data_IF_500379222892
#
_entry.id   IF_500379222892
#
_cell.length_a   1.000
_cell.length_b   1.000
_cell.length_c   1.000
_cell.angle_alpha   90.00
_cell.angle_beta   90.00
_cell.angle_gamma   90.00
#
_symmetry.space_group_name_H-M   'P 1'
#
loop_
_entity.id
_entity.type
_entity.pdbx_description
1 polymer ?
#
# COMPACT_ATOMS: atom_id res chain seq x y z
N UNK A 1 39.51 -7.47 -0.94
CA UNK A 1 39.32 -7.32 -1.96
C UNK A 1 38.74 -6.37 -2.55
N UNK A 2 39.49 -4.66 -2.98
CA UNK A 2 38.65 -3.56 -2.95
C UNK A 2 38.10 -4.03 -4.58
N UNK A 3 36.74 -3.54 -4.42
CA UNK A 3 35.73 -3.52 -5.65
C UNK A 3 36.58 -2.43 -6.41
N UNK A 4 37.06 -2.59 -7.82
CA UNK A 4 37.11 -1.92 -8.62
C UNK A 4 35.81 -0.96 -8.83
N UNK A 5 35.78 0.33 -9.27
CA UNK A 5 35.03 1.05 -9.85
C UNK A 5 34.54 0.40 -11.09
N UNK A 6 33.89 0.28 -11.17
CA UNK A 6 32.71 0.23 -12.74
C UNK A 6 33.19 1.40 -13.47
N UNK A 7 33.33 1.28 -14.76
CA UNK A 7 34.13 2.26 -15.54
C UNK A 7 32.58 2.99 -16.07
N UNK A 8 32.44 4.49 -16.47
CA UNK A 8 31.70 4.88 -16.20
C UNK A 8 30.65 4.48 -18.00
N UNK A 9 29.46 4.42 -17.99
CA UNK A 9 28.69 4.10 -19.03
C UNK A 9 29.27 4.80 -20.81
N UNK A 10 30.24 4.29 -21.63
CA UNK A 10 30.34 5.36 -22.96
C UNK A 10 29.28 5.73 -23.46
N UNK A 11 29.88 6.93 -24.27
CA UNK A 11 28.53 7.68 -24.34
C UNK A 11 27.48 7.25 -25.84
N UNK A 12 27.98 6.22 -25.83
CA UNK A 12 27.24 5.23 -27.23
C UNK A 12 26.16 4.49 -26.24
N UNK A 13 26.44 3.96 -24.77
CA UNK A 13 25.31 3.56 -24.13
C UNK A 13 24.30 3.96 -23.96
N UNK A 14 24.39 5.48 -23.57
CA UNK A 14 23.63 6.51 -23.11
C UNK A 14 22.52 6.82 -24.81
N UNK A 15 23.75 6.95 -25.79
CA UNK A 15 22.83 7.18 -26.81
C UNK A 15 21.58 6.06 -27.07
N UNK A 16 22.06 5.16 -27.20
CA UNK A 16 21.59 3.82 -26.90
C UNK A 16 20.10 4.15 -26.39
N UNK A 17 20.28 4.16 -25.22
CA UNK A 17 19.30 3.99 -23.96
C UNK A 17 18.33 5.11 -24.26
N UNK A 18 18.40 6.21 -24.51
CA UNK A 18 17.66 7.46 -25.13
C UNK A 18 16.71 7.29 -26.06
N UNK A 19 17.96 6.29 -27.24
CA UNK A 19 16.75 5.79 -28.21
C UNK A 19 16.08 4.78 -27.85
N UNK A 20 16.13 3.81 -27.41
CA UNK A 20 15.26 3.15 -26.55
C UNK A 20 13.95 3.56 -25.81
N UNK A 21 14.66 4.35 -24.84
CA UNK A 21 13.28 4.96 -24.37
C UNK A 21 12.42 6.30 -25.40
N UNK A 22 12.65 7.05 -26.31
CA UNK A 22 12.26 7.63 -27.43
C UNK A 22 11.08 6.91 -27.95
N UNK A 23 11.96 5.60 -27.72
CA UNK A 23 11.29 4.71 -28.86
C UNK A 23 10.02 3.85 -28.50
N UNK A 24 9.74 3.89 -26.85
CA UNK A 24 9.12 3.25 -26.20
C UNK A 24 7.93 4.02 -26.14
N UNK A 25 8.10 5.47 -25.78
CA UNK A 25 7.39 6.62 -25.73
C UNK A 25 6.54 6.75 -27.11
N UNK A 26 7.41 6.67 -28.26
CA UNK A 26 6.36 6.85 -29.35
C UNK A 26 5.51 5.44 -29.74
N UNK A 27 5.52 4.12 -28.54
CA UNK A 27 4.95 3.47 -28.95
C UNK A 27 3.87 3.24 -27.96
N UNK A 28 4.30 4.32 -26.89
CA UNK A 28 3.01 4.30 -25.73
C UNK A 28 2.06 5.60 -26.29
N UNK A 29 2.67 6.17 -27.23
CA UNK A 29 1.38 7.84 -27.27
C UNK A 29 0.45 7.11 -28.81
N UNK A 30 1.39 6.01 -29.69
CA UNK A 30 0.93 5.19 -30.16
C UNK A 30 -0.22 3.85 -30.13
N UNK A 31 0.01 3.67 -28.72
CA UNK A 31 -1.19 2.48 -28.36
C UNK A 31 -2.20 3.76 -27.74
N UNK A 32 -1.61 4.48 -27.12
CA UNK A 32 -2.99 5.17 -26.15
C UNK A 32 -4.02 6.09 -27.36
N UNK A 33 -2.93 6.85 -28.45
CA UNK A 33 -4.46 7.05 -29.65
C UNK A 33 -5.30 5.94 -30.16
N UNK A 34 -4.43 4.88 -30.31
CA UNK A 34 -5.22 3.66 -30.81
C UNK A 34 -6.07 3.24 -30.07
N UNK A 35 -6.34 3.30 -28.51
CA UNK A 35 -7.18 3.02 -27.46
C UNK A 35 -8.54 3.73 -27.70
N UNK A 36 -7.50 5.38 -27.71
CA UNK A 36 -8.55 6.13 -27.79
C UNK A 36 -9.41 6.49 -29.04
N UNK A 37 -9.22 5.66 -30.14
CA UNK A 37 -10.16 5.65 -31.38
C UNK A 37 -10.96 4.32 -31.52
N UNK A 38 -10.52 3.26 -30.94
CA UNK A 38 -10.81 2.16 -30.85
C UNK A 38 -11.63 2.10 -29.61
N UNK A 39 -12.23 2.94 -28.44
CA UNK A 39 -12.40 3.16 -26.76
C UNK A 39 -13.84 2.47 -27.30
N UNK A 40 -14.57 2.69 -28.07
CA UNK A 40 -16.17 2.02 -28.19
C UNK A 40 -15.93 0.65 -28.51
N UNK A 41 -15.25 0.06 -29.64
CA UNK A 41 -15.67 -1.26 -29.90
C UNK A 41 -14.72 -2.14 -28.72
N UNK A 42 -13.75 -1.64 -28.00
CA UNK A 42 -13.12 -2.21 -27.19
C UNK A 42 -13.77 -2.35 -25.61
N UNK A 43 -14.53 -0.97 -25.60
CA UNK A 43 -15.45 -1.05 -24.45
C UNK A 43 -16.89 -1.99 -24.21
N UNK A 44 -17.34 -2.37 -25.69
CA UNK A 44 -17.95 -3.53 -26.05
C UNK A 44 -17.56 -5.15 -25.78
N UNK A 45 -16.59 -5.16 -26.81
CA UNK A 45 -15.97 -6.31 -26.20
C UNK A 45 -15.47 -7.29 -25.07
N UNK A 46 -15.07 -6.16 -24.14
CA UNK A 46 -14.33 -6.07 -22.68
C UNK A 46 -15.35 -5.89 -21.72
N UNK A 47 -17.37 -6.26 -22.09
CA UNK A 47 -18.21 -6.11 -20.91
C UNK A 47 -18.12 -6.67 -19.81
N UNK A 48 -17.27 -7.32 -19.57
CA UNK A 48 -16.88 -7.71 -18.70
C UNK A 48 -15.63 -7.51 -17.51
N UNK A 49 -15.97 -6.77 -16.69
CA UNK A 49 -15.04 -5.83 -15.76
C UNK A 49 -13.97 -6.16 -15.54
N UNK A 50 -14.06 -7.57 -15.24
CA UNK A 50 -12.68 -9.30 -14.66
C UNK A 50 -12.19 -8.91 -16.34
N UNK A 51 -12.47 -8.89 -17.32
CA UNK A 51 -11.87 -9.63 -18.37
C UNK A 51 -11.08 -7.97 -18.77
N UNK A 52 -11.40 -6.91 -18.50
CA UNK A 52 -10.87 -5.78 -18.94
C UNK A 52 -9.35 -5.55 -17.90
N UNK A 53 -9.61 -5.71 -16.73
CA UNK A 53 -8.70 -6.06 -15.38
C UNK A 53 -8.08 -6.82 -15.65
N UNK A 54 -7.97 -8.22 -16.22
CA UNK A 54 -6.76 -9.11 -16.57
C UNK A 54 -6.34 -8.63 -18.17
N UNK A 55 -6.89 -8.48 -18.98
CA UNK A 55 -6.01 -7.72 -20.09
C UNK A 55 -5.42 -6.84 -20.07
N UNK A 56 -5.69 -5.87 -19.09
CA UNK A 56 -4.75 -4.53 -19.43
C UNK A 56 -3.80 -4.77 -18.11
N UNK A 57 -3.47 -5.75 -17.35
CA UNK A 57 -2.60 -6.53 -16.32
C UNK A 57 -2.05 -7.25 -17.42
N UNK A 58 -1.84 -8.00 -17.84
CA UNK A 58 -1.43 -8.90 -18.99
C UNK A 58 -0.49 -7.56 -19.97
N UNK A 59 -1.06 -6.77 -20.58
CA UNK A 59 -0.42 -6.05 -21.34
C UNK A 59 0.39 -4.87 -20.69
N UNK A 60 0.04 -4.39 -19.62
CA UNK A 60 1.08 -3.68 -19.10
C UNK A 60 2.26 -4.32 -18.55
N UNK A 61 1.96 -5.38 -18.10
CA UNK A 61 3.25 -6.55 -17.56
C UNK A 61 4.29 -6.53 -18.81
N UNK A 62 3.65 -7.25 -20.36
CA UNK A 62 4.23 -7.76 -21.51
C UNK A 62 4.92 -6.34 -21.41
N UNK A 63 4.46 -4.77 -21.62
CA UNK A 63 5.25 -3.85 -21.78
C UNK A 63 6.48 -3.45 -20.75
N UNK A 64 6.00 -3.78 -19.82
CA UNK A 64 7.35 -3.44 -18.37
C UNK A 64 8.53 -4.20 -18.71
N UNK A 65 7.72 -5.89 -19.48
CA UNK A 65 9.09 -6.91 -20.05
C UNK A 65 9.48 -6.78 -20.78
N UNK A 66 8.85 -6.12 -21.94
CA UNK A 66 10.05 -5.64 -23.32
C UNK A 66 10.68 -4.50 -23.21
N UNK A 67 10.04 -3.56 -22.05
CA UNK A 67 11.05 -2.18 -21.67
C UNK A 67 12.31 -2.73 -21.46
N UNK A 68 12.18 -3.65 -20.29
CA UNK A 68 13.13 -4.34 -19.36
C UNK A 68 14.20 -5.03 -20.44
N UNK A 69 13.77 -6.22 -21.76
CA UNK A 69 14.36 -6.33 -22.40
C UNK A 69 15.30 -5.61 -23.25
N UNK A 70 14.46 -4.39 -23.78
CA UNK A 70 15.13 -3.45 -24.25
C UNK A 70 16.37 -2.91 -24.00
N UNK A 71 16.51 -2.80 -22.84
CA UNK A 71 17.71 -2.22 -22.19
C UNK A 71 19.15 -2.93 -22.22
N UNK A 72 20.04 -2.02 -22.26
CA UNK A 72 21.43 -2.76 -22.90
C UNK A 72 22.11 -3.03 -21.53
N UNK A 73 22.07 -2.46 -20.39
CA UNK A 73 22.37 -3.01 -18.56
C UNK A 73 21.78 -3.82 -18.43
N UNK A 74 19.95 -4.14 -18.59
CA UNK A 74 19.52 -5.08 -17.82
C UNK A 74 19.85 -6.56 -17.81
N UNK A 75 20.26 -7.47 -17.15
CA UNK A 75 20.10 -8.76 -17.39
C UNK A 75 18.74 -9.28 -17.60
N UNK A 76 18.78 -10.68 -18.46
CA UNK A 76 17.41 -10.60 -19.11
C UNK A 76 16.45 -11.42 -17.91
N UNK A 77 15.11 -10.49 -17.96
CA UNK A 77 14.81 -11.09 -16.66
C UNK A 77 14.33 -12.33 -16.02
N UNK A 78 14.81 -12.29 -15.09
CA UNK A 78 14.43 -14.38 -14.58
C UNK A 78 12.71 -14.23 -14.05
N UNK A 79 12.36 -15.36 -14.38
CA UNK A 79 11.03 -15.75 -13.89
C UNK A 79 10.42 -14.96 -13.13
N UNK A 80 11.20 -15.21 -11.87
CA UNK A 80 10.71 -15.16 -10.54
C UNK A 80 10.90 -13.38 -10.69
N UNK A 81 11.65 -12.41 -11.25
CA UNK A 81 11.66 -11.08 -11.64
C UNK A 81 9.98 -10.79 -12.49
N UNK A 82 9.80 -12.00 -13.33
CA UNK A 82 8.57 -11.89 -14.39
C UNK A 82 7.15 -11.66 -13.64
N UNK A 83 6.98 -12.68 -12.47
CA UNK A 83 6.19 -12.85 -11.49
C UNK A 83 5.71 -11.67 -10.64
N UNK A 84 7.24 -11.09 -10.28
CA UNK A 84 6.78 -9.38 -9.10
C UNK A 84 6.40 -8.38 -10.00
N UNK A 85 7.00 -8.71 -11.31
CA UNK A 85 6.33 -7.58 -11.88
C UNK A 85 4.70 -7.70 -12.69
N UNK A 86 4.50 -8.60 -13.03
CA UNK A 86 3.34 -9.65 -13.14
C UNK A 86 2.10 -8.88 -11.30
N UNK A 87 2.50 -9.20 -9.99
CA UNK A 87 1.79 -8.96 -9.18
C UNK A 87 1.67 -7.39 -8.69
N UNK A 88 2.98 -6.75 -9.25
CA UNK A 88 2.88 -5.53 -9.09
C UNK A 88 2.16 -5.02 -10.07
N UNK A 89 2.45 -4.97 -10.99
CA UNK A 89 0.90 -4.46 -12.23
C UNK A 89 -0.27 -5.09 -11.75
N UNK A 90 -0.76 -6.29 -11.82
CA UNK A 90 -1.96 -6.36 -11.00
C UNK A 90 -2.60 -5.47 -9.99
N UNK A 91 -1.93 -5.34 -9.51
CA UNK A 91 -1.88 -4.09 -8.12
C UNK A 91 -2.11 -3.11 -8.21
N UNK A 92 -1.39 -2.45 -8.98
CA UNK A 92 -1.21 -0.91 -9.50
C UNK A 92 -2.58 -1.06 -10.54
N UNK A 93 -3.20 -2.00 -11.41
CA UNK A 93 -3.57 -1.91 -12.51
C UNK A 93 -5.62 -2.13 -11.42
N UNK A 94 -5.41 -2.51 -10.74
CA UNK A 94 -6.46 -3.24 -10.02
C UNK A 94 -6.94 -1.88 -8.84
N UNK A 95 -5.57 -1.33 -8.56
CA UNK A 95 -5.98 -0.15 -7.39
C UNK A 95 -6.29 0.83 -8.60
N UNK A 96 -5.75 1.12 -9.68
CA UNK A 96 -6.30 2.50 -10.34
C UNK A 96 -7.94 1.95 -11.05
N UNK A 97 -8.50 1.01 -11.46
CA UNK A 97 -9.46 0.33 -11.53
C UNK A 97 -10.30 0.58 -10.85
N UNK A 98 -10.28 0.13 -9.06
CA UNK A 98 -10.92 0.57 -7.89
C UNK A 98 -10.97 2.01 -7.96
N UNK A 99 -9.89 2.93 -8.18
CA UNK A 99 -9.90 4.59 -7.91
C UNK A 99 -10.90 5.02 -8.55
N UNK A 100 -10.64 4.82 -10.16
CA UNK A 100 -11.80 5.30 -10.98
C UNK A 100 -13.48 5.00 -11.37
N UNK A 101 -13.57 3.36 -10.58
CA UNK A 101 -14.47 2.70 -10.47
C UNK A 101 -15.51 4.13 -9.30
N UNK A 102 -16.72 4.59 -9.64
CA UNK A 102 -17.83 5.34 -8.86
C UNK A 102 -17.86 5.06 -7.51
N UNK A 103 -18.46 5.44 -6.38
CA UNK A 103 -18.85 4.48 -5.44
C UNK A 103 -20.02 4.00 -5.86
N UNK A 104 -20.97 4.73 -6.46
CA UNK A 104 -22.17 4.05 -7.19
C UNK A 104 -21.74 2.22 -8.01
N UNK A 105 -20.83 2.57 -8.85
CA UNK A 105 -20.54 1.26 -9.37
C UNK A 105 -19.84 0.39 -8.71
N UNK A 106 -18.83 0.73 -7.49
CA UNK A 106 -18.05 -0.25 -6.89
C UNK A 106 -19.64 -0.56 -5.97
N UNK A 107 -20.56 0.12 -5.35
CA UNK A 107 -21.41 -0.39 -4.52
C UNK A 107 -22.50 -1.43 -5.49
N UNK A 108 -22.33 -1.17 -6.68
CA UNK A 108 -23.70 -1.95 -7.33
C UNK A 108 -22.65 -3.03 -7.73
N UNK A 109 -21.59 -3.27 -8.04
CA UNK A 109 -21.16 -4.12 -8.32
C UNK A 109 -20.82 -5.36 -7.11
N UNK A 110 -20.77 -4.90 -5.93
CA UNK A 110 -20.67 -5.43 -4.54
C UNK A 110 -21.96 -5.99 -4.12
N UNK A 111 -23.01 -5.12 -4.39
CA UNK A 111 -24.35 -5.63 -4.11
C UNK A 111 -24.29 -6.98 -5.01
N UNK A 112 -24.30 -6.75 -6.29
CA UNK A 112 -24.57 -7.65 -7.30
C UNK A 112 -24.05 -9.17 -7.17
N UNK A 113 -22.90 -9.04 -6.76
CA UNK A 113 -21.95 -10.17 -6.07
C UNK A 113 -22.30 -10.43 -4.99
N UNK A 114 -22.65 -9.86 -3.76
CA UNK A 114 -23.44 -10.46 -2.23
C UNK A 114 -24.81 -11.03 -3.03
N UNK A 115 -25.45 -10.56 -4.18
CA UNK A 115 -27.09 -11.13 -4.09
C UNK A 115 -26.95 -12.37 -5.10
N UNK A 116 -25.55 -12.33 -6.13
CA UNK A 116 -25.38 -13.61 -6.85
C UNK A 116 -25.03 -14.97 -6.06
N UNK A 117 -24.08 -14.79 -4.89
CA UNK A 117 -22.93 -15.46 -3.97
C UNK A 117 -23.43 -15.44 -2.43
N UNK A 118 -24.53 -14.45 -2.44
CA UNK A 118 -24.94 -14.67 -0.57
C UNK A 118 -24.05 -14.29 0.59
N UNK A 119 -24.08 -14.64 1.32
CA UNK A 119 -23.22 -14.44 2.55
C UNK A 119 -21.88 -15.05 2.04
N UNK A 120 -21.75 -15.43 1.43
CA UNK A 120 -20.06 -16.26 1.22
C UNK A 120 -19.27 -15.09 0.71
N UNK A 121 -20.00 -13.92 -0.06
CA UNK A 121 -19.44 -12.88 -1.01
C UNK A 121 -18.77 -12.14 0.32
N UNK A 122 -19.44 -12.11 1.52
CA UNK A 122 -19.00 -11.17 2.35
C UNK A 122 -17.67 -11.62 3.41
N UNK A 123 -17.85 -13.10 3.62
CA UNK A 123 -16.55 -13.68 3.94
C UNK A 123 -15.45 -13.66 3.27
N UNK A 124 -15.59 -13.98 1.88
CA UNK A 124 -14.43 -13.63 0.44
C UNK A 124 -14.13 -12.55 0.98
N UNK A 125 -15.12 -11.34 0.73
CA UNK A 125 -14.30 -10.35 0.88
C UNK A 125 -13.37 -10.02 2.31
N UNK A 126 -13.96 -9.81 3.25
CA UNK A 126 -12.97 -9.91 5.01
C UNK A 126 -12.34 -10.80 4.60
N UNK A 127 -11.93 -12.25 3.88
CA UNK A 127 -10.66 -12.66 3.90
C UNK A 127 -9.41 -12.13 3.23
N UNK A 128 -10.32 -11.57 1.96
CA UNK A 128 -9.45 -10.60 1.29
C UNK A 128 -8.93 -9.46 1.20
N UNK A 129 -10.04 -8.52 2.22
CA UNK A 129 -9.22 -7.32 3.13
C UNK A 129 -8.20 -7.87 4.23
N UNK A 130 -8.49 -9.03 4.87
CA UNK A 130 -7.42 -9.05 5.70
C UNK A 130 -6.02 -9.53 5.37
N UNK A 131 -5.84 -10.25 3.77
CA UNK A 131 -4.66 -10.50 3.28
C UNK A 131 -4.41 -9.22 2.76
N UNK A 132 -4.99 -8.65 1.93
CA UNK A 132 -4.51 -7.17 1.37
C UNK A 132 -4.30 -5.98 2.43
N UNK A 133 -4.56 -6.21 3.99
CA UNK A 133 -4.04 -5.10 4.66
C UNK A 133 -2.85 -5.94 5.26
N UNK A 134 -2.78 -7.06 5.63
CA UNK A 134 -1.73 -7.93 6.27
C UNK A 134 -0.25 -7.73 4.80
N UNK A 135 -0.67 -7.00 3.76
CA UNK A 135 0.96 -6.80 3.04
C UNK A 135 1.14 -5.21 3.31
N UNK A 136 1.97 -5.35 3.60
CA UNK A 136 3.12 -3.86 3.63
C UNK A 136 3.03 -2.69 1.83
N UNK A 137 2.49 -1.80 2.70
CA UNK A 137 2.58 -0.56 1.93
C UNK A 137 1.23 -0.49 1.17
N UNK A 138 0.36 -1.57 1.08
CA UNK A 138 -0.92 -1.18 0.94
C UNK A 138 -1.59 -0.16 2.39
N UNK A 139 -2.84 0.87 1.22
CA UNK A 139 -3.72 1.61 1.78
C UNK A 139 -4.82 0.52 1.92
N UNK A 140 -5.32 0.15 3.36
CA UNK A 140 -6.19 -0.80 3.75
C UNK A 140 -7.44 0.06 4.63
N UNK A 141 -7.22 1.26 4.82
CA UNK A 141 -8.50 1.62 5.64
C UNK A 141 -9.62 2.22 4.55
N UNK A 142 -9.24 2.55 3.50
CA UNK A 142 -10.22 2.79 2.59
C UNK A 142 -11.25 1.19 1.58
N UNK A 143 -10.60 0.98 2.02
CA UNK A 143 -11.37 -1.18 1.63
C UNK A 143 -11.73 -1.43 2.60
N UNK A 144 -11.72 -0.93 3.99
CA UNK A 144 -12.03 -1.12 5.20
C UNK A 144 -13.40 -0.14 5.24
N UNK A 145 -13.62 1.13 4.87
CA UNK A 145 -14.26 1.58 4.91
C UNK A 145 -15.76 1.75 3.84
N UNK A 146 -15.38 1.12 2.75
CA UNK A 146 -15.79 0.61 1.58
C UNK A 146 -16.92 -0.84 2.33
N UNK A 147 -16.17 -1.42 2.78
CA UNK A 147 -16.96 -2.66 3.38
C UNK A 147 -17.93 -2.13 4.34
N UNK A 148 -17.75 -1.28 5.34
CA UNK A 148 -18.51 -0.78 5.91
C UNK A 148 -19.96 0.00 5.51
N UNK A 149 -19.93 0.95 4.44
CA UNK A 149 -20.56 1.22 4.06
C UNK A 149 -21.58 0.83 3.16
N UNK A 150 -20.88 -0.65 2.74
CA UNK A 150 -21.89 -1.27 1.55
C UNK A 150 -22.69 -2.31 2.35
N UNK A 151 -21.94 -2.50 4.12
CA UNK A 151 -22.53 -4.09 4.77
C UNK A 151 -22.66 -3.03 6.17
N UNK A 152 -23.07 -2.18 6.15
CA UNK A 152 -23.40 -1.02 7.47
C UNK A 152 -23.19 -1.83 8.72
N UNK A 153 -23.41 -1.97 9.67
CA UNK A 153 -22.93 -2.46 11.31
C UNK A 153 -22.19 -4.12 10.82
N UNK A 154 -22.90 -4.70 10.28
CA UNK A 154 -22.31 -6.30 9.94
C UNK A 154 -21.07 -5.75 9.29
N UNK A 155 -20.79 -4.84 8.02
CA UNK A 155 -19.47 -4.93 7.49
C UNK A 155 -18.49 -3.96 8.39
N UNK A 156 -19.28 -3.30 9.49
CA UNK A 156 -18.07 -2.43 10.48
C UNK A 156 -17.73 -3.51 11.77
N UNK A 157 -18.26 -5.15 12.11
CA UNK A 157 -17.94 -5.75 12.68
C UNK A 157 -17.05 -6.68 11.33
N UNK A 158 -17.22 -6.79 10.46
CA UNK A 158 -16.69 -7.79 9.99
C UNK A 158 -15.44 -6.92 9.29
N UNK A 159 -15.19 -6.22 9.14
CA UNK A 159 -13.79 -5.22 8.58
C UNK A 159 -13.38 -5.38 9.99
N UNK A 160 -13.48 -4.89 11.26
CA UNK A 160 -12.77 -4.64 12.23
C UNK A 160 -12.02 -6.21 12.60
N UNK A 161 -12.65 -7.14 12.86
CA UNK A 161 -12.15 -8.45 12.67
C UNK A 161 -11.35 -9.00 11.45
N UNK A 162 -11.51 -8.30 10.36
CA UNK A 162 -10.06 -8.54 9.37
C UNK A 162 -9.24 -7.84 9.30
N UNK A 163 -9.41 -6.34 10.22
CA UNK A 163 -8.07 -5.97 10.31
C UNK A 163 -7.46 -6.33 11.66
N UNK A 164 -8.14 -6.81 12.58
CA UNK A 164 -7.15 -7.35 14.05
C UNK A 164 -6.56 -8.82 13.13
N UNK A 165 -7.46 -9.53 12.41
CA UNK A 165 -6.63 -10.54 12.01
C UNK A 165 -5.56 -10.99 11.21
N UNK A 166 -5.78 -9.61 10.09
CA UNK A 166 -4.72 -9.49 9.17
C UNK A 166 -3.19 -8.96 9.89
N UNK A 167 -3.50 -7.60 10.14
CA UNK A 167 -2.44 -7.23 11.22
C UNK A 167 -1.94 -8.31 12.32
N UNK A 168 -2.82 -9.05 13.17
CA UNK A 168 -2.05 -10.08 13.83
C UNK A 168 -1.48 -11.34 12.60
N UNK A 169 -1.49 -11.83 11.52
CA UNK A 169 -0.96 -12.42 10.51
C UNK A 169 0.11 -11.54 10.14
N UNK A 170 0.83 -10.28 9.42
CA UNK A 170 1.66 -9.80 9.71
C UNK A 170 2.37 -9.41 10.69
N UNK A 171 2.12 -9.36 11.82
CA UNK A 171 2.82 -9.64 13.06
C UNK A 171 3.62 -11.14 12.96
N UNK A 172 2.50 -12.05 13.43
CA UNK A 172 2.98 -13.55 13.23
C UNK A 172 4.51 -13.55 11.95
N UNK A 173 3.77 -13.40 10.59
CA UNK A 173 4.83 -13.20 9.78
C UNK A 173 5.91 -12.77 9.98
N UNK A 174 5.95 -11.45 10.62
CA UNK A 174 7.07 -10.84 11.07
C UNK A 174 8.43 -11.45 12.23
N UNK A 175 7.66 -12.26 12.89
CA UNK A 175 8.25 -12.55 14.02
C UNK A 175 8.84 -14.10 13.74
N UNK A 176 8.11 -14.88 12.23
CA UNK A 176 9.05 -16.17 11.98
C UNK A 176 10.20 -15.37 11.17
N UNK A 177 9.75 -14.16 10.84
CA UNK A 177 11.08 -13.84 9.68
C UNK A 177 12.20 -13.80 10.84
N UNK A 178 13.80 -14.56 10.32
CA UNK A 178 14.68 -14.34 10.79
C UNK A 178 15.52 -12.64 10.94
N UNK A 179 15.87 -12.35 11.99
CA UNK A 179 16.55 -10.57 11.85
C UNK A 179 17.07 -10.28 10.55
N UNK A 180 18.03 -11.63 10.50
CA UNK A 180 19.37 -11.57 9.34
C UNK A 180 18.79 -11.62 8.03
N UNK A 181 17.88 -11.90 7.70
CA UNK A 181 17.49 -11.50 6.24
C UNK A 181 16.59 -10.07 5.93
N UNK A 182 16.01 -9.85 7.48
CA UNK A 182 15.35 -8.32 7.55
C UNK A 182 16.70 -6.77 7.28
N UNK A 183 17.25 -7.50 7.91
CA UNK A 183 18.62 -6.66 7.61
C UNK A 183 19.44 -6.43 6.81
N UNK A 184 19.75 -7.66 6.45
CA UNK A 184 20.25 -7.75 4.91
C UNK A 184 19.35 -7.39 3.15
N UNK A 185 18.22 -7.41 3.75
CA UNK A 185 17.35 -6.78 2.40
C UNK A 185 17.46 -5.36 3.13
N UNK A 186 17.17 -4.65 4.35
CA UNK A 186 17.16 -3.02 5.06
C UNK A 186 18.84 -2.46 4.02
N UNK A 187 19.76 -2.99 3.77
CA UNK A 187 21.10 -3.11 4.11
C UNK A 187 21.35 -3.08 2.03
N UNK A 188 20.79 -4.03 1.87
CA UNK A 188 20.18 -3.69 -0.07
C UNK A 188 20.00 -2.38 -0.41
N UNK A 189 18.91 -1.78 0.41
CA UNK A 189 17.83 -0.20 0.10
C UNK A 189 18.89 0.32 0.47
N UNK A 190 19.86 0.05 1.34
CA UNK A 190 20.48 1.32 1.80
C UNK A 190 20.47 1.74 3.01
N UNK A 191 19.47 1.13 3.98
CA UNK A 191 18.88 1.06 5.25
C UNK A 191 20.20 0.63 6.03
N UNK A 192 21.06 1.58 6.74
CA UNK A 192 21.69 0.82 7.62
C UNK A 192 21.65 0.89 9.09
N UNK A 193 21.22 -0.10 9.79
CA UNK A 193 21.23 -0.67 10.60
C UNK A 193 22.32 -0.50 11.77
N UNK A 194 22.07 0.35 13.51
CA UNK A 194 23.51 0.11 14.67
C UNK A 194 23.42 -1.54 14.47
N UNK A 195 24.64 -1.78 14.53
CA UNK A 195 25.40 -3.53 15.00
C UNK A 195 24.34 -3.58 16.43
N UNK A 196 23.79 -4.28 16.08
CA UNK A 196 22.77 -5.44 17.28
C UNK A 196 21.43 -4.80 16.73
N UNK A 197 21.19 -4.43 15.59
CA UNK A 197 19.80 -5.16 15.24
C UNK A 197 19.29 -3.91 15.30
N UNK A 198 17.59 -4.67 14.59
CA UNK A 198 16.63 -4.05 15.49
C UNK A 198 16.30 -3.45 16.96
N UNK A 199 16.83 -4.64 17.35
CA UNK A 199 16.60 -4.03 19.16
C UNK A 199 17.77 -2.54 19.24
N UNK A 200 18.81 -3.02 19.05
CA UNK A 200 19.57 -1.50 19.03
C UNK A 200 19.48 0.13 18.84
N UNK A 201 18.56 -0.60 17.20
CA UNK A 201 18.06 0.45 17.09
C UNK A 201 16.97 1.29 17.87
N UNK A 202 16.04 0.70 18.34
CA UNK A 202 15.44 1.25 19.78
C UNK A 202 16.01 1.23 20.72
N UNK A 203 17.12 0.83 21.28
CA UNK A 203 17.49 1.43 22.74
C UNK A 203 18.46 2.55 22.25
N UNK A 204 18.87 2.90 20.87
CA UNK A 204 19.66 4.06 20.51
C UNK A 204 18.63 5.51 20.62
N UNK A 205 17.49 5.11 20.37
CA UNK A 205 16.58 5.98 19.98
C UNK A 205 15.83 6.77 21.94
N UNK A 206 16.52 5.61 22.47
CA UNK A 206 15.31 5.95 23.90
C UNK A 206 16.90 6.49 24.47
N UNK A 207 17.67 6.48 23.97
CA UNK A 207 18.97 7.37 25.00
C UNK A 207 18.60 8.74 25.73
N UNK A 208 19.51 8.63 26.70
CA UNK A 208 18.97 9.76 27.37
C UNK A 208 19.60 10.80 26.69
N UNK A 209 20.38 10.99 25.95
CA UNK A 209 20.62 12.26 25.13
C UNK A 209 18.85 12.59 24.33
N UNK A 210 18.69 12.27 24.27
CA UNK A 210 17.27 12.45 23.48
C UNK A 210 16.57 13.88 24.66
N UNK A 211 16.87 14.43 25.63
CA UNK A 211 16.64 15.33 26.57
C UNK A 211 16.73 16.55 26.22
N UNK A 212 17.92 16.69 25.14
CA UNK A 212 18.50 18.27 24.57
C UNK A 212 17.81 18.09 23.69
N UNK A 213 17.21 17.54 23.10
CA UNK A 213 16.10 17.90 21.58
C UNK A 213 14.81 18.76 21.81
N UNK A 214 14.19 19.63 20.42
CA UNK A 214 13.47 20.50 20.39
C UNK A 214 12.20 19.93 21.20
N UNK A 215 11.01 20.52 21.26
CA UNK A 215 10.03 20.20 21.86
C UNK A 215 8.92 18.96 21.10
N UNK A 216 9.32 19.24 19.81
CA UNK A 216 8.81 18.07 18.80
C UNK A 216 9.23 16.23 19.01
N UNK A 217 10.51 16.96 19.04
CA UNK A 217 11.57 15.58 19.65
C UNK A 217 11.44 15.06 20.97
N UNK A 218 11.16 16.08 21.47
CA UNK A 218 10.56 15.22 23.23
C UNK A 218 9.62 14.43 23.40
N UNK A 219 8.56 15.17 22.60
CA UNK A 219 7.01 14.61 22.26
C UNK A 219 7.49 13.23 21.61
N UNK A 220 8.34 12.88 20.76
CA UNK A 220 8.42 11.40 19.62
C UNK A 220 9.40 10.89 20.62
N UNK A 221 10.30 11.39 21.42
CA UNK A 221 11.32 10.54 22.66
C UNK A 221 10.01 9.78 23.37
N UNK A 222 9.33 10.72 24.03
CA UNK A 222 8.48 10.30 25.21
C UNK A 222 7.55 9.11 24.63
N UNK A 223 6.92 9.30 23.38
CA UNK A 223 5.87 8.56 22.70
C UNK A 223 6.93 7.03 22.61
N UNK A 224 8.41 6.92 21.74
CA UNK A 224 8.99 5.99 21.81
C UNK A 224 9.58 5.58 23.49
N UNK A 225 9.58 6.00 24.37
CA UNK A 225 9.48 5.08 25.73
C UNK A 225 8.43 4.33 26.24
N UNK A 226 7.61 4.60 25.13
CA UNK A 226 6.00 3.45 25.84
C UNK A 226 5.72 2.70 23.93
N UNK A 227 6.48 1.61 23.86
CA UNK A 227 6.25 1.01 22.35
C UNK A 227 4.66 0.61 22.15
N UNK A 228 4.26 0.61 23.05
CA UNK A 228 2.85 0.26 22.70
C UNK A 228 1.36 1.25 22.22
N UNK A 229 1.65 2.73 22.63
CA UNK A 229 1.40 3.71 22.12
C UNK A 229 2.08 4.26 21.02
N UNK A 230 3.35 4.15 21.17
CA UNK A 230 4.17 4.36 19.89
C UNK A 230 3.46 3.39 18.42
N UNK A 231 3.13 2.07 19.31
CA UNK A 231 2.34 1.73 17.88
C UNK A 231 0.93 1.89 17.81
N UNK A 232 -0.10 2.15 18.68
CA UNK A 232 -0.96 2.99 18.30
C UNK A 232 -0.73 4.40 17.61
N UNK A 233 -0.23 4.87 17.95
CA UNK A 233 0.02 5.94 17.61
C UNK A 233 0.41 6.00 15.80
N UNK A 234 1.41 5.26 15.47
CA UNK A 234 1.91 4.96 14.14
C UNK A 234 0.43 4.34 13.35
N UNK A 235 -0.41 3.54 13.78
CA UNK A 235 -1.61 2.83 12.91
C UNK A 235 -2.36 3.78 12.90
N UNK A 236 -3.01 5.02 13.32
CA UNK A 236 -3.41 6.40 13.34
C UNK A 236 -3.07 7.56 12.62
N UNK A 237 -1.24 7.55 12.55
CA UNK A 237 -0.94 8.75 11.87
C UNK A 237 -1.27 8.82 10.51
N UNK A 238 -1.55 10.12 10.19
CA UNK A 238 -2.14 10.43 8.64
C UNK A 238 -0.45 10.30 7.95
N UNK A 239 -0.61 9.38 7.11
CA UNK A 239 0.60 9.47 6.02
C UNK A 239 1.50 7.66 6.68
N UNK A 240 0.94 7.35 7.56
CA UNK A 240 1.31 5.65 7.51
C UNK A 240 1.59 5.02 6.94
N UNK A 241 0.90 4.96 5.48
CA UNK A 241 1.30 3.91 4.54
C UNK A 241 3.05 4.43 4.10
N UNK A 242 3.41 5.25 4.26
CA UNK A 242 4.98 5.73 3.97
C UNK A 242 5.91 5.18 4.90
N UNK A 243 5.38 4.74 6.08
CA UNK A 243 6.13 3.86 7.15
C UNK A 243 5.31 2.18 6.56
N UNK A 244 5.13 1.95 5.48
CA UNK A 244 4.56 0.57 5.01
C UNK A 244 2.91 -0.16 5.62
N UNK A 245 2.38 1.05 6.03
CA UNK A 245 0.53 1.25 6.51
C UNK A 245 0.98 -0.10 7.55
N UNK A 246 -0.50 -0.13 7.76
CA UNK A 246 -0.92 -0.77 8.96
C UNK A 246 -0.17 -2.26 9.12
N UNK A 247 0.17 -3.05 8.02
CA UNK A 247 0.17 -4.20 7.34
C UNK A 247 2.04 -4.27 8.10
N UNK A 248 2.71 -3.14 7.23
CA UNK A 248 4.26 -2.73 7.55
C UNK A 248 4.53 -2.75 8.82
N UNK A 249 4.25 -1.91 9.77
CA UNK A 249 4.38 -1.58 10.86
C UNK A 249 4.14 -2.39 11.76
N UNK A 250 3.16 -3.61 11.51
CA UNK A 250 2.61 -4.62 12.48
C UNK A 250 3.93 -6.02 12.19
N UNK A 251 4.74 -6.05 11.09
CA UNK A 251 5.56 -6.89 10.30
C UNK A 251 6.60 -5.98 10.97
N UNK A 252 7.25 -4.93 11.04
CA UNK A 252 8.14 -4.61 11.90
C UNK A 252 8.29 -4.87 13.09
N UNK A 253 7.06 -4.65 13.94
CA UNK A 253 6.75 -4.88 14.93
C UNK A 253 7.22 -6.29 15.81
N UNK A 254 6.74 -6.96 14.50
CA UNK A 254 7.27 -8.76 14.51
C UNK A 254 8.50 -8.87 14.51
N UNK A 255 9.11 -8.58 13.77
CA UNK A 255 10.68 -8.74 13.83
C UNK A 255 11.28 -8.42 14.44
N UNK A 256 10.90 -7.39 14.99
CA UNK A 256 11.66 -6.86 16.28
C UNK A 256 11.53 -7.69 17.55
N UNK A 257 10.56 -8.49 17.99
CA UNK A 257 10.42 -9.29 18.45
C UNK A 257 10.31 -8.79 20.24
N UNK A 258 10.22 -7.58 20.25
CA UNK A 258 9.94 -6.50 21.39
C UNK A 258 8.83 -6.78 21.66
N UNK A 259 7.54 -6.80 20.94
CA UNK A 259 6.17 -6.52 21.26
C UNK A 259 5.82 -8.15 22.01
N UNK A 260 5.19 -8.97 23.04
CA UNK A 260 4.37 -9.59 23.16
C UNK A 260 3.17 -9.79 23.03
N UNK A 261 2.96 -11.15 21.95
CA UNK A 261 1.83 -11.72 21.39
C UNK A 261 0.38 -11.02 21.93
N UNK A 262 0.38 -11.40 23.29
CA UNK A 262 -1.58 -10.85 24.07
C UNK A 262 -1.19 -9.21 24.07
N UNK A 263 -0.01 -8.15 24.31
CA UNK A 263 -0.25 -6.86 24.42
C UNK A 263 -0.10 -6.36 23.03
N UNK A 264 0.47 -6.89 22.24
CA UNK A 264 0.18 -6.64 20.48
C UNK A 264 -1.23 -6.33 20.28
N UNK A 265 -1.93 -7.67 19.91
CA UNK A 265 -3.48 -7.64 20.05
C UNK A 265 -4.04 -6.88 20.28
N UNK A 266 -3.95 -6.92 21.85
CA UNK A 266 -4.85 -5.94 23.09
C UNK A 266 -4.37 -4.12 22.59
N UNK A 267 -3.50 -4.11 22.27
CA UNK A 267 -3.17 -2.25 21.51
C UNK A 267 -3.88 -2.32 20.23
N UNK A 268 -3.75 -3.43 19.86
CA UNK A 268 -4.28 -3.39 18.03
C UNK A 268 -5.82 -3.40 18.36
N UNK A 269 -6.05 -3.96 18.66
CA UNK A 269 -8.05 -4.33 19.35
C UNK A 269 -8.36 -3.18 19.38
N UNK A 270 -7.58 -1.79 20.65
CA UNK A 270 -7.65 -0.29 21.13
C UNK A 270 -7.59 0.31 19.99
N UNK A 271 -6.18 0.59 19.01
CA UNK A 271 -6.15 1.60 18.38
C UNK A 271 -6.81 1.29 17.05
N UNK A 272 -7.44 0.38 16.82
CA UNK A 272 -7.99 0.23 15.14
C UNK A 272 -9.56 0.30 15.70
N UNK A 273 -10.26 0.11 17.14
CA UNK A 273 -11.45 0.21 17.36
C UNK A 273 -12.23 1.88 17.36
N UNK A 274 -11.70 3.08 17.18
CA UNK A 274 -12.34 4.37 16.98
C UNK A 274 -13.15 4.24 15.64
N UNK A 275 -12.59 3.87 14.39
CA UNK A 275 -13.88 4.28 13.50
C UNK A 275 -14.52 2.98 13.40
N UNK A 276 -14.85 1.95 13.36
CA UNK A 276 -15.87 0.61 13.35
C UNK A 276 -16.74 1.37 14.54
N UNK A 277 -16.15 1.78 15.85
CA UNK A 277 -17.41 1.96 16.81
C UNK A 277 -18.24 3.41 16.51
N UNK A 278 -17.65 4.46 15.70
CA UNK A 278 -18.55 5.40 15.23
C UNK A 278 -19.67 4.71 14.38
N UNK A 279 -19.18 4.05 13.71
CA UNK A 279 -19.85 3.18 12.46
C UNK A 279 -21.36 2.36 13.25
N UNK A 280 -20.71 1.61 14.27
CA UNK A 280 -21.52 1.06 14.84
C UNK A 280 -22.65 1.65 16.07
N UNK A 281 -22.09 3.21 16.37
CA UNK A 281 -23.17 3.80 17.41
C UNK A 281 -23.58 4.93 16.04
N UNK A 282 -23.84 4.58 15.02
CA UNK A 282 -24.44 5.28 13.87
C UNK A 282 -23.99 6.93 13.81
N UNK A 283 -22.91 7.16 14.60
CA UNK A 283 -22.03 8.50 14.25
C UNK A 283 -21.53 8.92 13.29
N UNK A 284 -20.99 7.71 12.31
CA UNK A 284 -20.43 8.07 10.85
C UNK A 284 -21.74 7.41 9.99
N UNK A 285 -22.20 8.76 9.53
CA UNK A 285 -23.24 8.03 8.19
C UNK A 285 -21.97 7.73 7.05
N UNK A 286 -21.89 6.87 6.54
CA UNK A 286 -21.09 6.11 5.50
C UNK A 286 -21.35 6.95 4.16
N UNK A 287 -22.91 7.63 3.98
CA UNK A 287 -23.24 8.29 3.00
C UNK A 287 -22.14 9.38 2.55
N UNK A 288 -21.71 10.45 3.41
CA UNK A 288 -21.12 12.13 3.36
C UNK A 288 -19.70 11.73 3.16
N UNK A 289 -19.31 10.94 3.95
CA UNK A 289 -17.48 10.32 4.16
C UNK A 289 -16.87 9.74 2.24
N UNK A 290 -17.97 9.17 1.93
CA UNK A 290 -17.85 9.16 0.18
C UNK A 290 -17.64 9.79 -0.79
N UNK A 291 -18.75 10.66 -0.50
CA UNK A 291 -18.96 11.78 -1.51
C UNK A 291 -17.59 13.04 -1.29
N UNK A 292 -17.31 12.84 -0.24
CA UNK A 292 -15.93 14.00 0.08
C UNK A 292 -14.86 13.00 -0.04
N UNK A 293 -14.72 12.34 -1.21
CA UNK A 293 -13.34 12.25 -2.07
C UNK A 293 -13.14 13.59 -3.17
N UNK A 294 -13.69 14.84 -2.66
CA UNK A 294 -12.98 16.09 -3.01
C UNK A 294 -12.29 16.59 -1.30
N UNK A 295 -12.11 15.85 0.19
CA UNK A 295 -11.87 16.84 1.15
C UNK A 295 -10.69 17.23 0.91
N UNK A 296 -9.39 16.29 0.51
CA UNK A 296 -8.15 16.59 -0.02
C UNK A 296 -7.89 17.47 -1.47
N UNK A 297 -8.75 17.51 -2.56
CA UNK A 297 -8.94 18.39 -3.93
C UNK A 297 -9.42 19.64 -3.46
N UNK A 298 -10.47 19.93 -2.41
CA UNK A 298 -11.38 21.08 -2.20
C UNK A 298 -10.16 21.79 -0.84
N UNK A 299 -9.56 21.02 -0.17
CA UNK A 299 -8.64 21.38 1.00
C UNK A 299 -7.58 22.01 0.61
N UNK A 300 -7.06 21.15 -0.71
CA UNK A 300 -6.07 22.10 -1.29
C UNK A 300 -6.56 23.15 -2.09
N UNK A 301 -7.48 22.94 -2.84
CA UNK A 301 -7.93 23.88 -3.62
C UNK A 301 -8.35 25.75 -3.05
N UNK A 302 -8.97 25.07 -2.07
CA UNK A 302 -8.90 25.99 -0.86
C UNK A 302 -7.70 27.19 -0.74
N UNK A 303 -6.83 26.39 -0.37
CA UNK A 303 -5.66 26.68 0.44
C UNK A 303 -5.22 27.56 -0.97
N UNK A 304 -5.14 27.04 -2.10
CA UNK A 304 -4.51 27.51 -3.13
C UNK A 304 -5.31 29.04 -3.57
N UNK A 305 -6.54 29.08 -3.65
CA UNK A 305 -7.16 30.35 -3.28
C UNK A 305 -7.19 31.47 -2.57
N UNK A 306 -6.63 30.98 -1.38
CA UNK A 306 -5.85 31.46 -0.27
C UNK A 306 -4.77 32.35 -0.39
N UNK A 307 -3.90 32.07 -1.74
CA UNK A 307 -2.68 31.75 -2.30
C UNK A 307 -2.31 32.94 -3.41
N UNK A 308 -3.43 33.05 -4.04
CA UNK A 308 -3.92 33.26 -5.42
C UNK A 308 -4.29 34.93 -5.40
N UNK A 309 -4.94 35.17 -4.71
CA UNK A 309 -5.83 36.72 -4.42
C UNK A 309 -4.43 37.12 -3.20
N UNK A 310 -3.28 37.68 -3.87
CA UNK A 310 -2.62 39.24 -3.32
C UNK A 310 -2.03 39.81 -4.84
#
# INVERSE_FOLDING_TARGET
MPHKPKALPSGLVWLRVTATVLAWLLVVVFIHRLTHVYQYELVEMLNLPVLRVAATTLLLTALVYFIALSLPWLPNPRAHSVCMVFVWVTLLVLGHSLSHMGFHDAQAMLLTMRDALGPITIVLLVILYGLVLAMPFLPGVELGLLIMAVFGPAGALAAYMATLGGLMLAYGVGRALPEHVVVNWLGRIGVVLPRGGTAAAADRINAPKAMALSPPRRLAATLLKHRYLSLAVCLNFPGNAALGGGGGVALLCGVSRQFSWRAFAFTLAIAISPVPILVLAGLLSTEPLMEHHGFLHDGLTHIERLFVHD
#
